data_IF_672747391766
#
_entry.id   IF_672747391766
#
_cell.length_a   1.000
_cell.length_b   1.000
_cell.length_c   1.000
_cell.angle_alpha   90.00
_cell.angle_beta   90.00
_cell.angle_gamma   90.00
#
_symmetry.space_group_name_H-M   'P 1'
#
loop_
_entity.id
_entity.type
_entity.pdbx_description
1 polymer ?
#
# COMPACT_ATOMS: atom_id res chain seq x y z
N UNK A 1 13.63 18.68 -2.75
CA UNK A 1 13.09 17.10 -2.60
C UNK A 1 14.01 15.97 -3.17
N UNK A 2 15.39 16.12 -3.58
CA UNK A 2 16.32 15.38 -3.79
C UNK A 2 17.20 16.05 -2.53
N UNK A 3 18.69 15.67 -2.10
CA UNK A 3 19.49 16.12 -1.37
C UNK A 3 20.26 16.73 -2.30
N UNK A 4 20.86 18.15 -1.71
CA UNK A 4 21.45 19.10 -2.34
C UNK A 4 23.07 18.27 -3.42
N UNK A 5 23.07 17.71 -2.93
CA UNK A 5 24.33 16.82 -3.47
C UNK A 5 24.14 15.81 -4.57
N UNK A 6 24.29 15.85 -6.02
CA UNK A 6 24.02 14.76 -6.79
C UNK A 6 24.29 13.39 -6.28
N UNK A 7 25.79 13.11 -6.12
CA UNK A 7 26.64 12.32 -5.97
C UNK A 7 25.37 11.47 -4.73
N UNK A 8 24.86 11.94 -4.09
CA UNK A 8 23.86 11.63 -2.85
C UNK A 8 22.93 10.85 -3.27
N UNK A 9 22.53 11.19 -4.67
CA UNK A 9 20.61 10.99 -5.24
C UNK A 9 20.68 9.16 -5.50
N UNK A 10 19.94 9.02 -4.59
CA UNK A 10 19.44 7.11 -4.32
C UNK A 10 18.13 7.40 -5.20
N UNK A 11 17.92 5.96 -5.68
CA UNK A 11 16.62 5.59 -5.69
C UNK A 11 15.07 5.82 -5.14
N UNK A 12 15.38 5.83 -3.92
CA UNK A 12 14.73 6.07 -2.79
C UNK A 12 15.66 7.14 -1.74
N UNK A 13 15.42 8.53 -1.67
CA UNK A 13 15.34 9.75 -0.61
C UNK A 13 14.25 10.29 0.39
N UNK A 14 14.69 9.55 1.24
CA UNK A 14 14.06 9.90 2.95
C UNK A 14 14.60 11.76 3.26
N UNK A 15 13.58 12.44 3.59
CA UNK A 15 13.55 13.79 4.05
C UNK A 15 13.16 14.10 5.37
N UNK A 16 14.30 13.85 5.78
CA UNK A 16 13.86 14.55 7.51
C UNK A 16 13.51 15.79 7.72
N UNK A 17 12.29 15.97 8.36
CA UNK A 17 12.68 17.18 8.80
C UNK A 17 12.68 17.66 10.50
N UNK A 18 13.27 18.94 10.91
CA UNK A 18 14.03 19.36 11.93
C UNK A 18 12.70 19.28 12.64
N UNK A 19 11.52 19.06 12.84
CA UNK A 19 10.77 19.59 14.01
C UNK A 19 10.59 18.72 15.17
N UNK A 20 10.73 19.37 15.82
CA UNK A 20 10.83 19.03 17.72
C UNK A 20 9.69 18.02 18.15
N UNK A 21 8.40 18.31 17.09
CA UNK A 21 6.95 17.67 17.55
C UNK A 21 6.47 16.16 17.39
N UNK A 22 7.19 15.65 16.37
CA UNK A 22 7.02 14.22 15.76
C UNK A 22 6.06 13.88 14.76
N UNK A 23 5.06 15.12 14.75
CA UNK A 23 3.82 14.59 14.06
C UNK A 23 3.49 14.70 12.76
N UNK A 24 4.93 15.05 11.75
CA UNK A 24 5.20 15.13 10.48
C UNK A 24 5.36 13.90 9.71
N UNK A 25 3.98 13.70 8.83
CA UNK A 25 4.08 12.57 7.55
C UNK A 25 6.11 12.59 7.37
N UNK A 26 5.67 11.08 6.78
CA UNK A 26 7.30 10.97 6.30
C UNK A 26 7.11 11.55 5.19
N UNK A 27 8.23 12.23 4.75
CA UNK A 27 8.41 12.40 3.31
C UNK A 27 9.41 11.72 2.14
N UNK A 28 8.76 11.39 1.31
CA UNK A 28 10.02 10.23 0.87
C UNK A 28 9.62 10.85 -0.87
N UNK A 29 10.91 10.97 -1.57
CA UNK A 29 11.36 11.12 -2.52
C UNK A 29 11.99 9.90 -3.85
N UNK A 30 11.33 9.62 -4.94
CA UNK A 30 11.37 8.60 -5.43
C UNK A 30 11.86 9.16 -6.99
N UNK A 31 13.48 8.73 -6.92
CA UNK A 31 14.20 9.11 -8.66
C UNK A 31 13.98 8.30 -9.25
N UNK A 32 12.55 8.41 -9.97
CA UNK A 32 12.50 7.14 -11.29
C UNK A 32 13.38 7.00 -12.00
N UNK A 33 14.50 7.83 -12.65
CA UNK A 33 15.57 7.97 -13.70
C UNK A 33 16.67 6.32 -12.96
N UNK A 34 16.51 6.41 -11.67
CA UNK A 34 17.16 5.10 -10.95
C UNK A 34 16.15 4.16 -10.97
N UNK A 35 14.58 4.35 -11.23
CA UNK A 35 14.31 2.76 -10.55
C UNK A 35 13.44 1.83 -11.90
N UNK A 36 13.49 2.82 -12.90
CA UNK A 36 13.10 2.66 -14.04
C UNK A 36 14.31 2.90 -15.30
N UNK A 37 13.88 2.52 -16.29
CA UNK A 37 14.44 2.95 -17.74
C UNK A 37 13.41 4.36 -18.37
N UNK A 38 14.22 5.75 -18.10
CA UNK A 38 13.09 6.51 -18.97
C UNK A 38 13.72 6.67 -20.07
N UNK A 39 12.84 7.47 -21.05
CA UNK A 39 13.51 8.14 -22.27
C UNK A 39 13.90 9.56 -22.27
N UNK A 40 14.10 9.92 -20.93
CA UNK A 40 14.50 11.26 -20.89
C UNK A 40 16.05 11.48 -19.63
N UNK A 41 16.94 12.36 -19.59
CA UNK A 41 18.14 12.22 -18.60
C UNK A 41 17.56 13.64 -17.76
N UNK A 42 16.21 14.10 -17.66
CA UNK A 42 15.73 15.11 -16.98
C UNK A 42 15.54 14.32 -15.45
N UNK A 43 16.14 14.73 -14.43
CA UNK A 43 15.47 14.25 -13.48
C UNK A 43 14.14 13.53 -12.94
N UNK A 44 13.02 12.70 -13.29
CA UNK A 44 11.73 12.61 -12.67
C UNK A 44 11.72 12.25 -11.50
N UNK A 45 10.91 13.24 -10.56
CA UNK A 45 10.58 12.47 -9.34
C UNK A 45 9.38 12.52 -8.92
N UNK A 46 8.86 11.59 -7.90
CA UNK A 46 7.67 11.08 -7.29
C UNK A 46 7.77 11.35 -5.66
N UNK A 47 7.36 12.34 -5.31
CA UNK A 47 7.35 12.96 -3.73
C UNK A 47 6.26 12.41 -3.13
N UNK A 48 6.15 11.72 -1.75
CA UNK A 48 5.26 11.62 -1.26
C UNK A 48 5.09 12.30 0.22
N UNK A 49 4.15 13.24 0.46
CA UNK A 49 4.14 14.51 2.08
C UNK A 49 4.93 15.18 1.56
N UNK A 50 5.76 15.87 0.51
CA UNK A 50 6.50 16.97 -0.12
C UNK A 50 6.21 18.14 1.66
N UNK A 51 7.64 18.10 1.95
CA UNK A 51 7.53 19.32 3.27
C UNK A 51 7.75 20.77 2.67
N UNK A 52 8.03 21.28 1.34
CA UNK A 52 7.47 22.26 1.35
C UNK A 52 6.91 22.27 -0.73
N UNK A 53 6.53 23.18 -0.99
CA UNK A 53 5.87 23.32 -2.27
C UNK A 53 6.66 23.36 -3.19
N UNK A 54 6.88 22.40 -4.05
CA UNK A 54 7.46 22.49 -5.08
C UNK A 54 7.36 24.03 -6.26
N UNK A 55 8.21 24.04 -6.98
CA UNK A 55 8.42 25.18 -7.52
C UNK A 55 7.45 25.10 -9.31
N UNK A 56 5.92 25.53 -9.37
CA UNK A 56 5.16 25.60 -9.94
C UNK A 56 5.52 24.72 -11.83
N UNK A 57 6.52 25.53 -11.78
CA UNK A 57 7.45 25.63 -13.56
C UNK A 57 8.13 23.72 -13.12
N UNK A 58 8.32 22.89 -12.47
CA UNK A 58 8.73 21.81 -12.16
C UNK A 58 7.61 20.82 -11.65
N UNK A 59 6.27 21.37 -11.67
CA UNK A 59 5.71 20.27 -11.15
C UNK A 59 4.71 19.90 -12.25
N UNK A 60 4.90 18.82 -12.19
CA UNK A 60 3.89 17.99 -13.55
C UNK A 60 2.57 17.21 -13.23
N UNK A 61 2.62 17.24 -12.02
CA UNK A 61 1.26 16.63 -11.75
C UNK A 61 0.87 16.26 -9.91
N UNK A 62 -0.19 16.73 -9.12
CA UNK A 62 -0.36 16.50 -8.27
C UNK A 62 -1.80 15.54 -7.41
N UNK A 63 -1.68 14.71 -6.61
CA UNK A 63 -2.79 13.95 -6.13
C UNK A 63 -2.70 13.84 -4.56
N UNK A 64 -3.96 14.02 -4.04
CA UNK A 64 -3.92 13.62 -2.76
C UNK A 64 -4.72 12.09 -2.87
N UNK A 65 -3.90 11.67 -2.16
CA UNK A 65 -4.66 9.95 -1.63
C UNK A 65 -4.74 9.73 -0.28
N UNK A 66 -5.63 9.25 0.08
CA UNK A 66 -5.92 8.24 1.07
C UNK A 66 -4.69 7.07 1.38
N UNK A 67 -3.87 6.79 2.72
CA UNK A 67 -2.84 5.61 2.59
C UNK A 67 -3.73 4.70 3.91
N UNK A 68 -3.68 3.89 4.09
CA UNK A 68 -3.76 3.38 5.84
C UNK A 68 -2.66 2.90 6.09
N UNK A 69 -3.09 3.87 7.52
CA UNK A 69 -1.22 3.93 8.68
C UNK A 69 -1.17 2.78 9.09
N UNK A 70 -0.68 2.16 9.23
CA UNK A 70 -0.43 0.92 9.63
C UNK A 70 0.72 0.66 10.97
N UNK A 71 -0.48 1.47 12.13
CA UNK A 71 -0.12 1.60 13.54
C UNK A 71 -0.30 0.25 14.14
N UNK A 72 -0.45 0.28 15.73
CA UNK A 72 -0.88 -1.28 16.55
C UNK A 72 -2.24 -1.25 16.18
N UNK A 73 -3.24 -0.12 16.12
CA UNK A 73 -4.74 -0.49 16.31
C UNK A 73 -4.89 -1.27 14.45
N UNK A 74 -4.26 -0.75 13.49
CA UNK A 74 -4.16 -1.39 12.07
C UNK A 74 -3.58 -2.85 12.64
N UNK A 75 -2.43 -3.36 13.12
CA UNK A 75 -1.92 -4.60 12.96
C UNK A 75 -2.97 -5.63 14.40
N UNK A 76 -3.81 -4.92 15.32
CA UNK A 76 -4.84 -5.51 15.89
C UNK A 76 -5.94 -5.53 15.28
N UNK A 77 -6.28 -5.09 14.31
CA UNK A 77 -7.44 -5.32 13.02
C UNK A 77 -7.09 -6.10 12.01
N UNK A 78 -5.92 -6.18 11.73
CA UNK A 78 -5.82 -7.61 10.98
C UNK A 78 -5.59 -8.42 11.16
N UNK A 79 -5.36 -9.32 12.76
CA UNK A 79 -5.46 -10.32 13.25
C UNK A 79 -6.97 -10.58 13.40
N UNK A 80 -7.51 -9.38 14.05
CA UNK A 80 -9.21 -9.57 13.98
C UNK A 80 -10.04 -9.78 12.63
N UNK A 81 -9.84 -9.41 12.01
CA UNK A 81 -10.24 -9.73 10.35
C UNK A 81 -10.43 -10.98 9.78
N UNK A 82 -10.04 -11.55 10.27
CA UNK A 82 -10.22 -13.14 9.88
C UNK A 82 -11.47 -13.58 10.39
N UNK A 83 -12.11 -13.03 11.61
CA UNK A 83 -13.42 -13.64 11.66
C UNK A 83 -14.48 -12.81 10.57
N UNK A 84 -14.00 -11.86 9.59
CA UNK A 84 -15.40 -11.30 8.94
C UNK A 84 -15.15 -12.21 7.80
N UNK A 85 -14.25 -12.38 7.63
CA UNK A 85 -14.87 -13.08 6.16
C UNK A 85 -15.44 -14.34 5.92
N UNK A 86 -15.96 -13.96 4.27
CA UNK A 86 -16.99 -15.25 4.22
C UNK A 86 -18.51 -14.83 5.57
N UNK A 87 -18.27 -13.94 6.07
CA UNK A 87 -19.89 -13.46 6.91
C UNK A 87 -20.80 -12.62 5.81
N UNK A 88 -22.35 -13.27 5.81
CA UNK A 88 -23.37 -12.79 5.36
C UNK A 88 -22.20 -12.57 3.41
N UNK A 89 -21.62 -14.03 3.03
CA UNK A 89 -20.81 -14.05 1.51
C UNK A 89 -19.91 -12.69 1.29
N UNK A 90 -19.76 -12.23 2.26
CA UNK A 90 -18.40 -10.92 1.58
C UNK A 90 -17.39 -10.87 2.35
N UNK A 91 -16.82 -10.41 1.37
CA UNK A 91 -14.81 -11.55 1.89
C UNK A 91 -13.95 -10.13 1.11
N UNK A 92 -13.09 -9.85 1.71
CA UNK A 92 -12.12 -9.15 1.59
C UNK A 92 -10.52 -9.65 1.31
N UNK A 93 -9.85 -8.45 0.30
CA UNK A 93 -8.64 -8.46 -0.04
C UNK A 93 -8.03 -7.75 -0.34
N UNK A 94 -7.05 -7.59 -0.19
CA UNK A 94 -5.92 -6.14 -0.06
C UNK A 94 -4.95 -5.94 0.11
N UNK A 95 -3.39 -4.93 -0.02
CA UNK A 95 -2.22 -5.32 0.34
C UNK A 95 -2.58 -5.14 2.01
N UNK A 96 -3.45 -4.02 2.54
CA UNK A 96 -3.55 -3.24 3.83
C UNK A 96 -3.73 -4.41 4.68
N UNK A 97 -4.17 -5.86 4.14
CA UNK A 97 -4.68 -6.79 5.43
C UNK A 97 -2.87 -7.32 5.60
N UNK A 98 -1.85 -6.96 5.16
CA UNK A 98 -0.67 -6.73 5.61
C UNK A 98 0.35 -5.90 5.85
N UNK A 99 1.44 -5.31 4.85
CA UNK A 99 2.46 -4.28 5.23
C UNK A 99 2.26 -3.22 3.76
N UNK A 100 1.40 -3.85 3.28
CA UNK A 100 0.92 -2.76 1.79
C UNK A 100 1.53 -3.13 0.07
N UNK A 101 2.31 -4.22 0.49
CA UNK A 101 3.30 -4.82 -0.40
C UNK A 101 2.45 -5.86 -1.44
N UNK A 102 2.53 -5.45 -3.03
CA UNK A 102 1.93 -6.61 -3.92
C UNK A 102 1.89 -7.65 -3.27
N UNK A 103 2.68 -8.38 -2.74
CA UNK A 103 2.62 -10.08 -2.19
C UNK A 103 1.48 -9.94 -1.14
N UNK A 104 0.99 -9.12 -0.53
CA UNK A 104 0.00 -9.03 0.47
C UNK A 104 -1.08 -8.93 0.32
N UNK A 105 -1.12 -7.91 -0.88
CA UNK A 105 -2.43 -8.13 -2.19
C UNK A 105 -2.43 -9.40 -2.46
N UNK A 106 -1.47 -9.82 -2.89
CA UNK A 106 -1.38 -11.27 -4.02
C UNK A 106 -2.45 -12.65 -2.70
N UNK A 107 -1.45 -12.93 -1.69
CA UNK A 107 -1.41 -13.71 -0.96
C UNK A 107 -3.03 -13.41 0.01
N UNK A 108 -3.42 -12.08 0.33
CA UNK A 108 -5.01 -12.32 0.75
C UNK A 108 -5.83 -12.42 -0.29
N UNK A 109 -6.11 -11.90 -1.48
CA UNK A 109 -7.12 -12.76 -2.38
C UNK A 109 -6.30 -13.95 -2.70
N UNK A 110 -5.83 -14.94 -2.84
CA UNK A 110 -5.57 -16.55 -1.93
C UNK A 110 -6.02 -16.85 -1.14
N UNK A 111 -6.33 -16.05 -0.12
CA UNK A 111 -6.87 -16.88 1.14
C UNK A 111 -8.52 -16.29 1.15
N UNK A 112 -8.61 -15.15 0.40
CA UNK A 112 -10.29 -15.29 -0.04
C UNK A 112 -11.05 -16.64 -1.05
N UNK A 113 -9.75 -16.83 -2.38
CA UNK A 113 -9.71 -17.50 -3.55
C UNK A 113 -10.41 -18.93 -2.95
N UNK A 114 -9.42 -19.28 -2.05
CA UNK A 114 -9.46 -20.72 -1.14
C UNK A 114 -10.85 -20.46 0.09
N UNK A 115 -11.16 -19.55 0.85
CA UNK A 115 -12.24 -19.31 1.23
C UNK A 115 -13.39 -19.72 0.62
N UNK A 116 -13.75 -18.61 -0.26
CA UNK A 116 -15.00 -19.03 -1.37
C UNK A 116 -14.84 -20.42 -1.62
N UNK A 117 -14.03 -21.02 -1.91
CA UNK A 117 -14.08 -22.18 -2.31
C UNK A 117 -14.23 -23.46 -0.94
N UNK A 118 -14.00 -23.46 -0.13
CA UNK A 118 -14.48 -24.35 0.66
C UNK A 118 -15.69 -24.09 1.09
N UNK A 119 -16.69 -22.83 1.19
CA UNK A 119 -17.47 -22.93 1.57
C UNK A 119 -18.49 -23.13 0.61
N UNK A 120 -18.25 -22.93 -0.84
CA UNK A 120 -19.13 -23.75 -1.41
C UNK A 120 -19.08 -25.31 -1.93
N UNK A 121 -18.03 -26.02 -1.13
CA UNK A 121 -18.42 -27.51 -0.89
C UNK A 121 -18.83 -27.73 0.38
N UNK A 122 -18.89 -26.81 1.22
CA UNK A 122 -19.61 -27.22 2.21
C UNK A 122 -21.13 -26.84 2.04
N UNK A 123 -21.34 -26.05 1.10
CA UNK A 123 -23.33 -26.05 1.09
C UNK A 123 -23.61 -26.84 -0.26
N UNK A 124 -22.66 -27.77 -0.74
CA UNK A 124 -23.08 -28.76 -2.15
C UNK A 124 -23.10 -30.17 -0.79
N UNK A 125 -22.35 -30.34 0.29
CA UNK A 125 -22.39 -31.15 0.92
C UNK A 125 -23.60 -31.15 1.88
N UNK A 126 -23.99 -29.93 1.87
CA UNK A 126 -25.11 -29.74 2.54
C UNK A 126 -26.04 -29.89 2.16
N UNK A 127 -26.51 -30.20 1.26
CA UNK A 127 -27.49 -30.17 -0.28
C UNK A 127 -27.89 -31.63 -0.07
N UNK A 128 -27.08 -32.12 -0.82
CA UNK A 128 -26.79 -33.83 -0.72
C UNK A 128 -27.40 -34.50 0.34
N UNK A 129 -27.16 -34.34 1.70
CA UNK A 129 -27.40 -34.54 2.99
C UNK A 129 -29.14 -34.35 3.28
N UNK A 130 -29.33 -33.24 2.86
CA UNK A 130 -30.24 -32.66 2.52
C UNK A 130 -31.90 -33.88 1.71
N UNK A 131 -31.11 -34.21 0.82
CA UNK A 131 -31.83 -34.61 -0.52
C UNK A 131 -31.49 -36.09 -0.73
N UNK A 132 -30.89 -36.92 0.59
CA UNK A 132 -31.05 -38.49 1.13
C UNK A 132 -31.91 -38.68 2.16
#
# INVERSE_FOLDING_TARGET
LLPRRRRAWSAWNYLATDDADGARPVAVSYLLNKLQPLPCRTPVIVTLNPPFEPAPQHLLQSFEYSHPLLDGRALAAQHAFAHLQGQRNTWYAGAWLGFGFHEDGLSSAHAVADGIARQAARTSQTVELAAA
#
